data_IF_850499099011
#
_entry.id   IF_850499099011
#
_cell.length_a   1.000
_cell.length_b   1.000
_cell.length_c   1.000
_cell.angle_alpha   90.00
_cell.angle_beta   90.00
_cell.angle_gamma   90.00
#
_symmetry.space_group_name_H-M   'P 1'
#
loop_
_entity.id
_entity.type
_entity.pdbx_description
1 polymer ?
#
# COMPACT_ATOMS: atom_id res chain seq x y z
N UNK A 1 -42.29 -37.64 11.41
CA UNK A 1 -41.72 -38.47 9.98
C UNK A 1 -42.93 -37.76 8.66
N UNK A 2 -44.33 -37.49 9.03
CA UNK A 2 -44.90 -36.91 8.29
C UNK A 2 -45.11 -35.34 7.56
N UNK A 3 -44.45 -34.84 8.15
CA UNK A 3 -44.11 -33.79 7.53
C UNK A 3 -43.14 -34.07 6.52
N UNK A 4 -42.04 -34.43 6.91
CA UNK A 4 -41.02 -34.70 5.66
C UNK A 4 -41.67 -35.10 4.49
N UNK A 5 -42.61 -36.50 4.44
CA UNK A 5 -43.33 -36.93 3.59
C UNK A 5 -44.16 -36.72 2.68
N UNK A 6 -44.85 -35.42 3.27
CA UNK A 6 -45.95 -34.10 2.93
C UNK A 6 -45.57 -33.50 1.87
N UNK A 7 -44.04 -33.04 2.36
CA UNK A 7 -43.32 -31.92 1.45
C UNK A 7 -42.90 -32.25 0.05
N UNK A 8 -42.02 -34.04 0.58
CA UNK A 8 -41.27 -34.48 -0.65
C UNK A 8 -42.69 -34.72 -1.36
N UNK A 9 -43.82 -34.78 -1.40
CA UNK A 9 -45.34 -35.52 -1.58
C UNK A 9 -45.48 -34.43 -2.70
N UNK A 10 -45.36 -33.17 -1.91
CA UNK A 10 -45.85 -32.04 -2.59
C UNK A 10 -45.14 -31.67 -3.77
N UNK A 11 -43.71 -31.27 -3.20
CA UNK A 11 -42.25 -31.19 -4.17
C UNK A 11 -42.96 -31.67 -5.89
N UNK A 12 -43.09 -33.27 -5.24
CA UNK A 12 -43.00 -34.07 -6.25
C UNK A 12 -44.81 -34.16 -7.42
N UNK A 13 -45.75 -33.13 -6.86
CA UNK A 13 -46.72 -33.61 -7.72
C UNK A 13 -46.74 -32.55 -8.71
N UNK A 14 -46.56 -32.99 -9.88
CA UNK A 14 -47.02 -32.52 -11.65
C UNK A 14 -48.21 -31.53 -11.19
N UNK A 15 -49.23 -31.30 -10.26
CA UNK A 15 -49.78 -29.67 -10.13
C UNK A 15 -48.99 -28.74 -9.66
N UNK A 16 -47.95 -28.58 -8.92
CA UNK A 16 -46.69 -27.71 -8.53
C UNK A 16 -45.50 -27.54 -9.11
N UNK A 17 -45.47 -28.98 -10.02
CA UNK A 17 -43.94 -29.24 -10.38
C UNK A 17 -43.55 -27.51 -11.28
N UNK A 18 -44.34 -26.69 -11.85
CA UNK A 18 -44.09 -25.70 -12.56
C UNK A 18 -44.17 -24.20 -11.48
N UNK A 19 -44.15 -24.46 -10.14
CA UNK A 19 -43.97 -23.38 -8.91
C UNK A 19 -42.77 -23.79 -8.48
N UNK A 20 -42.25 -25.09 -8.18
CA UNK A 20 -41.19 -25.88 -8.04
C UNK A 20 -39.97 -25.24 -8.69
N UNK A 21 -39.97 -25.44 -10.19
CA UNK A 21 -38.95 -25.37 -11.56
C UNK A 21 -38.67 -23.58 -11.18
N UNK A 22 -39.97 -22.51 -10.83
CA UNK A 22 -39.92 -21.11 -11.19
C UNK A 22 -39.22 -21.10 -9.87
N UNK A 23 -39.22 -21.51 -8.23
CA UNK A 23 -38.23 -21.32 -7.23
C UNK A 23 -37.08 -21.13 -7.05
N UNK A 24 -36.74 -23.05 -7.96
CA UNK A 24 -35.68 -23.27 -8.04
C UNK A 24 -34.68 -22.42 -9.34
N UNK A 25 -35.33 -21.84 -10.10
CA UNK A 25 -34.37 -20.92 -10.87
C UNK A 25 -33.94 -19.84 -10.83
N UNK A 26 -35.04 -19.37 -9.29
CA UNK A 26 -35.00 -17.75 -8.65
C UNK A 26 -33.44 -18.50 -7.79
N UNK A 27 -33.96 -19.15 -6.75
CA UNK A 27 -32.46 -19.49 -5.92
C UNK A 27 -31.75 -19.91 -6.63
N UNK A 28 -31.52 -20.71 -8.21
CA UNK A 28 -30.09 -21.47 -8.34
C UNK A 28 -29.53 -19.68 -9.20
N UNK A 29 -30.14 -18.62 -9.55
CA UNK A 29 -29.74 -17.62 -10.07
C UNK A 29 -29.06 -16.76 -8.97
N UNK A 30 -29.91 -16.63 -7.73
CA UNK A 30 -29.43 -15.82 -6.91
C UNK A 30 -28.14 -16.50 -6.44
N UNK A 31 -27.96 -18.03 -5.93
CA UNK A 31 -26.75 -18.33 -5.55
C UNK A 31 -25.87 -18.37 -7.05
N UNK A 32 -25.96 -18.64 -8.01
CA UNK A 32 -24.73 -17.93 -9.36
C UNK A 32 -24.26 -16.47 -9.30
N UNK A 33 -25.28 -15.74 -9.12
CA UNK A 33 -24.88 -14.36 -9.32
C UNK A 33 -24.13 -13.89 -7.58
N UNK A 34 -24.16 -14.34 -6.66
CA UNK A 34 -23.70 -14.34 -5.12
C UNK A 34 -21.91 -14.60 -5.62
N UNK A 35 -21.95 -16.45 -6.30
CA UNK A 35 -20.47 -16.57 -6.12
C UNK A 35 -19.46 -16.02 -7.24
N UNK A 36 -20.49 -15.51 -8.37
CA UNK A 36 -20.06 -14.52 -9.63
C UNK A 36 -19.50 -12.97 -8.63
N UNK A 37 -19.85 -12.95 -8.04
CA UNK A 37 -19.87 -11.12 -7.47
C UNK A 37 -18.88 -11.55 -6.16
N UNK A 38 -18.35 -12.66 -6.04
CA UNK A 38 -17.29 -13.09 -4.45
C UNK A 38 -16.28 -12.98 -5.42
N UNK A 39 -16.00 -14.23 -6.71
CA UNK A 39 -14.89 -14.29 -7.33
C UNK A 39 -14.36 -12.76 -8.07
N UNK A 40 -15.31 -12.12 -8.33
CA UNK A 40 -15.60 -10.93 -9.29
C UNK A 40 -14.67 -10.00 -8.39
N UNK A 41 -15.12 -9.92 -7.19
CA UNK A 41 -14.23 -8.53 -6.25
C UNK A 41 -13.00 -9.23 -5.72
N UNK A 42 -12.62 -10.67 -5.56
CA UNK A 42 -11.63 -11.14 -4.90
C UNK A 42 -10.68 -10.81 -5.65
N UNK A 43 -10.86 -11.25 -7.19
CA UNK A 43 -9.95 -11.26 -8.39
C UNK A 43 -9.40 -9.63 -8.32
N UNK A 44 -10.67 -8.44 -7.76
CA UNK A 44 -10.02 -7.01 -8.01
C UNK A 44 -9.42 -6.93 -7.25
N UNK A 45 -9.47 -6.97 -6.00
CA UNK A 45 -8.88 -7.19 -4.69
C UNK A 45 -7.17 -7.45 -4.96
N UNK A 46 -7.70 -8.85 -5.47
CA UNK A 46 -5.92 -9.18 -5.35
C UNK A 46 -5.40 -8.28 -6.80
N UNK A 47 -5.52 -7.98 -7.96
CA UNK A 47 -4.95 -6.93 -8.70
C UNK A 47 -4.70 -5.47 -7.98
N UNK A 48 -5.12 -5.33 -7.47
CA UNK A 48 -5.02 -4.03 -6.54
C UNK A 48 -3.83 -3.97 -5.92
N UNK A 49 -3.73 -5.30 -5.35
CA UNK A 49 -2.38 -5.71 -4.03
C UNK A 49 -1.61 -5.79 -4.67
N UNK A 50 -1.41 -6.44 -6.04
CA UNK A 50 -0.38 -6.93 -7.05
C UNK A 50 0.08 -5.79 -7.66
N UNK A 51 -0.76 -4.78 -8.02
CA UNK A 51 -0.26 -3.16 -8.73
C UNK A 51 0.37 -2.37 -7.59
N UNK A 52 -0.27 -2.56 -6.43
CA UNK A 52 0.50 -1.54 -5.12
C UNK A 52 1.96 -2.26 -4.80
N UNK A 53 1.88 -3.55 -5.01
CA UNK A 53 3.19 -4.35 -4.75
C UNK A 53 4.65 -3.64 -5.87
N UNK A 54 3.96 -4.04 -6.94
CA UNK A 54 4.87 -3.85 -8.16
C UNK A 54 5.12 -2.19 -7.85
N UNK A 55 4.26 -1.01 -7.54
CA UNK A 55 4.74 0.12 -7.96
C UNK A 55 5.84 0.38 -6.59
N UNK A 56 5.61 -0.11 -5.60
CA UNK A 56 6.66 -0.36 -4.30
C UNK A 56 7.87 -0.98 -4.27
N UNK A 57 7.72 -2.08 -5.01
CA UNK A 57 8.96 -2.35 -5.54
C UNK A 57 10.07 -1.66 -6.52
N UNK A 58 9.02 -0.69 -7.61
CA UNK A 58 10.22 0.55 -8.06
C UNK A 58 10.00 1.71 -7.31
N UNK A 59 9.26 1.97 -6.46
CA UNK A 59 9.37 2.93 -5.49
C UNK A 59 10.73 2.50 -4.67
N UNK A 60 10.76 1.25 -3.70
CA UNK A 60 11.92 1.30 -3.07
C UNK A 60 13.65 1.81 -3.40
N UNK A 61 13.54 1.74 -4.55
CA UNK A 61 15.34 1.64 -5.31
C UNK A 61 15.68 3.49 -5.44
N UNK A 62 14.05 3.60 -5.91
CA UNK A 62 14.30 5.12 -6.08
C UNK A 62 14.36 5.74 -5.10
N UNK A 63 13.70 5.30 -3.54
CA UNK A 63 13.59 6.54 -2.45
C UNK A 63 15.14 6.63 -2.11
N UNK A 64 15.71 5.05 -2.00
CA UNK A 64 17.11 4.69 -1.59
C UNK A 64 17.99 5.68 -2.82
N UNK A 65 18.16 5.55 -4.06
CA UNK A 65 19.06 6.37 -4.65
C UNK A 65 18.87 7.82 -4.42
N UNK A 66 17.17 8.53 -4.52
CA UNK A 66 17.45 9.86 -3.49
C UNK A 66 18.05 10.41 -2.33
N UNK A 67 17.86 9.04 -1.36
CA UNK A 67 18.74 9.13 -0.36
C UNK A 67 20.48 9.35 -0.81
N UNK A 68 20.50 8.60 -1.14
CA UNK A 68 22.21 8.51 -1.43
C UNK A 68 23.04 9.55 -2.35
N UNK A 69 21.85 10.13 -2.90
CA UNK A 69 22.02 11.82 -3.95
C UNK A 69 22.09 12.99 -3.10
N UNK A 70 21.23 12.86 -1.56
CA UNK A 70 20.77 13.94 -0.65
C UNK A 70 22.31 13.67 0.44
N UNK A 71 22.46 12.25 0.25
CA UNK A 71 24.11 11.78 1.53
C UNK A 71 25.37 12.94 0.73
N UNK A 72 25.22 12.40 -0.57
CA UNK A 72 26.25 12.82 -1.52
C UNK A 72 26.21 14.45 -1.90
N UNK A 73 25.10 15.35 -1.47
CA UNK A 73 24.79 16.25 -2.05
C UNK A 73 25.81 17.54 -1.87
N UNK A 74 26.45 17.89 -1.14
CA UNK A 74 27.61 18.65 -0.60
C UNK A 74 28.84 18.65 -2.24
N UNK A 75 29.16 17.45 -2.10
CA UNK A 75 29.65 16.80 -3.50
C UNK A 75 29.78 17.03 -4.69
N UNK A 76 28.32 17.01 -4.92
CA UNK A 76 27.74 16.87 -6.54
C UNK A 76 27.72 18.14 -6.92
N UNK A 77 28.28 17.90 -8.47
CA UNK A 77 27.55 19.51 -9.51
C UNK A 77 26.68 19.92 -9.35
N UNK A 78 26.75 21.68 -9.40
CA UNK A 78 25.74 22.42 -9.95
C UNK A 78 24.34 21.37 -10.43
N UNK A 79 24.71 20.75 -11.89
CA UNK A 79 23.69 20.40 -12.31
C UNK A 79 22.65 19.05 -11.86
N UNK A 80 24.08 18.09 -11.31
CA UNK A 80 23.76 17.17 -10.39
C UNK A 80 22.43 17.38 -9.66
N UNK A 81 22.93 18.42 -8.59
CA UNK A 81 22.41 19.12 -7.38
C UNK A 81 20.52 19.02 -7.79
N UNK A 82 20.37 19.92 -9.04
CA UNK A 82 19.05 20.10 -9.84
C UNK A 82 18.54 18.99 -10.05
N UNK A 83 19.37 17.70 -10.72
CA UNK A 83 18.76 16.51 -10.75
C UNK A 83 18.33 15.35 -9.71
N UNK A 84 19.26 16.24 -8.84
CA UNK A 84 18.41 15.35 -7.56
C UNK A 84 17.67 15.70 -6.86
N UNK A 85 17.38 17.22 -6.98
CA UNK A 85 16.23 17.87 -6.14
C UNK A 85 15.33 18.00 -6.83
N UNK A 86 15.18 17.54 -8.02
CA UNK A 86 14.26 17.08 -9.15
C UNK A 86 13.19 15.56 -8.81
N UNK A 87 14.43 14.45 -8.28
CA UNK A 87 14.24 13.47 -8.04
C UNK A 87 13.55 13.39 -6.86
N UNK A 88 13.93 14.00 -5.74
CA UNK A 88 13.51 14.30 -4.38
C UNK A 88 11.63 14.52 -4.69
N UNK A 89 11.71 15.74 -5.66
CA UNK A 89 10.54 16.09 -5.79
C UNK A 89 9.51 15.12 -6.65
N UNK A 90 9.83 13.97 -7.36
CA UNK A 90 9.31 13.48 -7.93
C UNK A 90 9.16 12.07 -6.86
N UNK A 91 10.00 11.43 -6.21
CA UNK A 91 9.52 10.75 -4.90
C UNK A 91 8.44 11.02 -4.15
N UNK A 92 8.24 12.54 -3.76
CA UNK A 92 7.41 13.08 -3.01
C UNK A 92 6.21 12.93 -3.54
N UNK A 93 5.72 13.35 -4.61
CA UNK A 93 4.78 13.20 -5.35
C UNK A 93 4.24 11.31 -5.81
N UNK A 94 5.24 11.27 -6.01
CA UNK A 94 5.00 8.90 -6.37
C UNK A 94 4.20 8.41 -4.40
N UNK A 95 5.39 8.97 -3.79
CA UNK A 95 4.62 8.51 -2.40
C UNK A 95 3.14 8.80 -2.26
N UNK A 96 2.65 10.16 -2.39
CA UNK A 96 1.50 10.83 -2.15
C UNK A 96 0.49 10.19 -2.64
N UNK A 97 0.76 9.61 -4.28
CA UNK A 97 -0.26 9.28 -5.12
C UNK A 97 -0.09 8.08 -4.54
N UNK A 98 0.63 7.32 -4.27
CA UNK A 98 0.04 5.77 -3.33
C UNK A 98 -1.11 5.39 -3.01
N UNK A 99 -1.97 4.70 -3.49
CA UNK A 99 -3.01 4.40 -2.88
C UNK A 99 -3.08 3.20 -1.39
N UNK A 100 -2.21 4.14 -1.06
CA UNK A 100 -2.02 3.35 0.69
C UNK A 100 -2.10 3.89 1.95
N UNK A 101 -2.43 3.43 3.06
CA UNK A 101 -2.52 3.85 4.48
C UNK A 101 -0.93 4.77 4.89
N UNK A 102 -1.43 6.00 5.06
CA UNK A 102 -0.22 6.89 5.79
C UNK A 102 0.31 7.26 4.49
N UNK A 103 0.40 7.51 2.85
CA UNK A 103 0.61 7.59 1.94
C UNK A 103 1.20 9.19 2.28
N UNK A 104 0.58 9.96 2.74
CA UNK A 104 1.12 11.22 2.74
C UNK A 104 2.16 11.18 3.87
N UNK A 105 2.06 10.94 5.02
CA UNK A 105 3.04 11.32 6.41
C UNK A 105 4.17 10.43 5.87
N UNK A 106 4.35 9.01 5.09
CA UNK A 106 4.99 8.79 4.88
C UNK A 106 6.07 9.70 3.88
N UNK A 107 5.54 10.51 2.91
CA UNK A 107 5.77 11.63 1.97
C UNK A 107 6.64 12.99 2.83
N UNK A 108 5.97 13.40 3.97
CA UNK A 108 6.02 13.78 4.53
C UNK A 108 7.47 13.92 5.74
N UNK A 109 7.21 12.45 5.89
CA UNK A 109 8.42 12.15 6.90
C UNK A 109 9.96 11.63 6.26
N UNK A 110 9.73 11.10 4.77
CA UNK A 110 10.64 11.19 3.90
C UNK A 110 11.33 12.59 3.45
N UNK A 111 10.27 13.51 3.13
CA UNK A 111 11.22 15.14 3.03
C UNK A 111 11.97 15.38 3.79
N UNK A 112 11.06 15.61 4.99
CA UNK A 112 12.45 15.24 6.47
C UNK A 112 13.56 15.01 6.54
N UNK A 113 13.72 13.45 5.94
CA UNK A 113 14.73 12.62 6.43
C UNK A 113 15.96 12.87 5.05
N UNK A 114 15.36 13.33 3.81
CA UNK A 114 16.52 14.05 2.54
C UNK A 114 16.55 15.01 2.66
N UNK A 115 16.05 16.23 3.53
CA UNK A 115 16.76 17.09 4.14
C UNK A 115 17.69 16.88 4.87
N UNK A 116 17.55 15.89 6.48
CA UNK A 116 18.51 16.11 7.50
C UNK A 116 19.32 15.06 6.86
N UNK A 117 19.75 14.21 5.43
CA UNK A 117 20.87 13.93 4.73
C UNK A 117 21.62 14.82 3.99
N UNK A 118 20.82 16.27 3.65
CA UNK A 118 21.70 16.90 2.85
C UNK A 118 22.28 17.53 3.83
N UNK A 119 21.77 17.92 4.59
CA UNK A 119 22.30 18.93 5.95
C UNK A 119 23.74 18.01 6.65
N UNK A 120 23.32 16.82 6.48
CA UNK A 120 24.35 15.95 7.02
C UNK A 120 25.42 15.81 5.92
N UNK A 121 25.25 15.85 5.17
CA UNK A 121 26.44 15.66 3.82
C UNK A 121 27.48 16.61 3.81
N UNK A 122 27.21 18.18 4.44
CA UNK A 122 28.09 18.79 4.30
C UNK A 122 28.33 19.02 5.89
N UNK A 123 28.29 18.25 6.60
CA UNK A 123 28.78 18.02 7.54
C UNK A 123 30.28 16.82 7.78
N UNK A 124 31.51 17.27 7.94
CA UNK A 124 32.10 15.86 7.68
C UNK A 124 32.12 14.84 8.62
N UNK A 125 31.25 14.88 9.55
CA UNK A 125 31.27 13.86 10.51
C UNK A 125 29.50 13.54 10.57
N UNK A 126 28.62 14.13 9.80
CA UNK A 126 27.69 13.61 9.89
C UNK A 126 27.40 12.03 9.55
N UNK A 127 26.28 11.43 10.27
CA UNK A 127 26.11 9.69 10.62
C UNK A 127 24.99 9.72 9.09
N UNK A 128 25.36 9.80 8.00
CA UNK A 128 24.83 9.41 6.96
C UNK A 128 24.10 8.58 6.64
N UNK A 129 25.27 7.19 7.28
CA UNK A 129 25.04 6.12 6.94
C UNK A 129 23.32 5.75 7.95
N UNK A 130 23.66 6.05 9.33
CA UNK A 130 22.72 5.73 10.12
C UNK A 130 21.38 6.46 9.10
N UNK A 131 21.18 7.55 8.75
CA UNK A 131 20.15 8.18 8.29
C UNK A 131 19.63 7.43 6.96
N UNK A 132 20.51 6.54 6.00
CA UNK A 132 19.74 5.71 5.03
C UNK A 132 19.34 4.74 5.58
N UNK A 133 20.05 4.13 6.49
CA UNK A 133 19.04 2.76 6.79
C UNK A 133 17.88 2.96 8.17
N UNK A 134 17.97 3.36 8.10
CA UNK A 134 16.52 4.27 8.83
C UNK A 134 14.76 4.45 8.41
N UNK A 135 16.00 5.31 6.86
CA UNK A 135 15.05 5.39 5.72
C UNK A 135 14.70 3.79 5.55
N UNK A 136 15.72 2.84 4.76
CA UNK A 136 15.35 1.60 4.12
C UNK A 136 14.35 0.90 5.19
N UNK A 137 14.46 0.83 6.44
CA UNK A 137 14.20 0.39 7.44
C UNK A 137 12.41 0.64 7.54
N UNK A 138 12.56 1.86 7.69
CA UNK A 138 10.85 2.52 7.91
C UNK A 138 10.40 2.64 6.87
N UNK A 139 11.10 2.57 5.90
CA UNK A 139 10.11 2.66 4.46
C UNK A 139 9.67 1.30 4.15
N UNK A 140 10.86 0.14 4.26
CA UNK A 140 10.24 -0.95 4.18
C UNK A 140 9.15 -1.32 5.19
N UNK A 141 9.36 -1.57 6.47
CA UNK A 141 8.08 -1.35 7.42
C UNK A 141 6.96 -1.03 6.57
N UNK A 142 7.07 0.72 6.42
CA UNK A 142 5.35 1.24 6.24
C UNK A 142 4.86 0.35 4.79
N UNK A 143 5.97 -0.07 3.46
CA UNK A 143 5.66 -0.87 2.36
C UNK A 143 4.94 -2.24 2.96
N UNK A 144 5.51 -2.63 3.69
CA UNK A 144 5.31 -4.41 4.41
C UNK A 144 3.91 -3.78 5.15
N UNK A 145 3.75 -3.49 5.82
CA UNK A 145 2.85 -2.96 7.24
C UNK A 145 2.51 -1.69 7.35
N UNK A 146 1.64 -0.65 6.58
CA UNK A 146 1.66 0.52 6.65
C UNK A 146 1.09 1.54 8.43
N UNK A 147 0.31 0.66 8.76
CA UNK A 147 0.12 0.91 10.44
C UNK A 147 1.50 0.99 11.32
N UNK A 148 2.57 0.01 11.23
CA UNK A 148 3.92 -0.06 11.86
C UNK A 148 4.70 1.01 11.33
N UNK A 149 4.26 0.99 9.45
CA UNK A 149 5.18 2.15 9.17
C UNK A 149 4.81 3.58 9.66
N UNK A 150 3.98 4.14 9.95
CA UNK A 150 3.32 5.22 10.26
C UNK A 150 3.35 5.00 11.78
N UNK A 151 3.32 4.34 12.72
CA UNK A 151 4.00 4.42 13.95
C UNK A 151 5.40 5.07 13.99
N UNK A 152 6.43 4.29 13.46
CA UNK A 152 7.79 4.43 13.33
C UNK A 152 7.79 5.59 12.53
N UNK A 153 7.45 6.57 11.51
CA UNK A 153 7.37 7.74 10.94
C UNK A 153 7.28 9.03 11.95
N UNK A 154 6.13 8.73 13.08
CA UNK A 154 5.18 9.39 14.59
C UNK A 154 6.84 9.51 15.25
N UNK A 155 7.54 8.73 15.18
CA UNK A 155 8.41 7.74 16.75
C UNK A 155 9.42 8.62 16.31
N UNK A 156 9.59 8.48 15.21
CA UNK A 156 11.26 8.62 14.79
C UNK A 156 11.05 10.88 14.60
N UNK A 157 10.01 10.98 13.80
CA UNK A 157 9.88 12.42 14.01
C UNK A 157 9.61 13.55 15.50
N UNK A 158 8.96 12.56 16.41
CA UNK A 158 8.90 13.05 17.82
C UNK A 158 9.99 12.63 18.20
N UNK A 159 11.03 11.96 18.20
CA UNK A 159 12.44 12.11 18.62
C UNK A 159 13.57 12.59 17.94
N UNK A 160 12.88 13.37 17.00
CA UNK A 160 13.95 14.60 16.22
C UNK A 160 13.36 16.01 16.80
N UNK A 161 12.21 16.08 17.50
CA UNK A 161 11.31 17.11 17.90
C UNK A 161 12.31 17.46 19.35
N UNK A 162 12.12 16.26 20.19
CA UNK A 162 12.64 16.39 21.15
C UNK A 162 14.37 16.86 21.53
N UNK A 163 15.05 16.53 20.46
CA UNK A 163 16.90 16.46 20.52
C UNK A 163 16.85 18.09 20.32
N UNK A 164 15.72 18.86 19.52
CA UNK A 164 15.82 20.35 19.43
C UNK A 164 15.62 20.98 20.17
#
# INVERSE_FOLDING_TARGET
MDALNSFTSWLTDNANLGLVVAVGIIIGSLLIAIVVGVTLSSIARRRRKDAIENELNTLAPAVMNVGIDASLYASLSPESKQLADRAAIGIDMRVRLLNREGAAEAADWLSGRFTALRNASSLERGDTGRILDQIREAFLIWAYEPKDGIRAFRRDDLEHQRNR
#
